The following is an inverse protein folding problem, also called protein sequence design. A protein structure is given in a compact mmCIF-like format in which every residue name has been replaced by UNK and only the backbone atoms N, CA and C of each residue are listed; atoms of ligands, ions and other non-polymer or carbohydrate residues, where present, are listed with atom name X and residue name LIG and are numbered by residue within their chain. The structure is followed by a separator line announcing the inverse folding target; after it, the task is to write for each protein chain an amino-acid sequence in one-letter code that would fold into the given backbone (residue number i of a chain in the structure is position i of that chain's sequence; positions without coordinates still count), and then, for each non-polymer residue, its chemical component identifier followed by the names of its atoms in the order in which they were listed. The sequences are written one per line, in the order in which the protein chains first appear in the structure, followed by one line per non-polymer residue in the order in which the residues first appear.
data_IF_903178498444
#
_entry.id   IF_903178498444
#
_cell.length_a   1.000
_cell.length_b   1.000
_cell.length_c   1.000
_cell.angle_alpha   90.00
_cell.angle_beta   90.00
_cell.angle_gamma   90.00
#
_symmetry.space_group_name_H-M   'P 1'
#
loop_
_entity.id
_entity.type
_entity.pdbx_description
1 polymer ?
#
# COMPACT_ATOMS: atom_id res chain seq x y z
N UNK A 1 0.56 10.10 -14.29
CA UNK A 1 0.29 11.63 -13.84
C UNK A 1 1.39 12.63 -14.54
N UNK A 2 1.17 13.65 -15.40
CA UNK A 2 2.15 14.40 -16.02
C UNK A 2 2.91 14.97 -15.00
N UNK A 3 4.23 14.52 -15.25
CA UNK A 3 5.45 15.25 -14.46
C UNK A 3 6.51 15.75 -15.84
N UNK A 4 6.14 15.95 -16.93
CA UNK A 4 6.89 16.36 -18.15
C UNK A 4 7.64 18.01 -18.17
N UNK A 5 6.84 18.59 -16.76
CA UNK A 5 7.02 20.13 -16.85
C UNK A 5 7.71 20.25 -15.70
N UNK A 6 7.88 19.44 -14.71
CA UNK A 6 8.74 19.29 -13.42
C UNK A 6 9.91 19.14 -13.83
N UNK A 7 10.97 19.85 -13.75
CA UNK A 7 12.44 19.37 -13.70
C UNK A 7 13.33 17.94 -12.62
N UNK A 8 13.20 17.19 -12.50
CA UNK A 8 13.76 16.64 -11.49
C UNK A 8 15.08 16.55 -11.23
N UNK A 9 15.41 16.47 -10.09
CA UNK A 9 16.61 16.29 -9.29
C UNK A 9 17.24 15.15 -9.47
N UNK A 10 18.74 15.20 -10.40
CA UNK A 10 18.71 13.70 -10.40
C UNK A 10 19.87 13.44 -9.24
N UNK A 11 19.92 12.02 -8.98
CA UNK A 11 20.22 11.34 -8.00
C UNK A 11 20.51 9.78 -8.45
N UNK A 12 21.82 9.37 -7.71
CA UNK A 12 22.49 7.97 -8.16
C UNK A 12 22.73 7.21 -6.71
N UNK A 13 21.18 6.98 -6.29
CA UNK A 13 20.97 6.15 -5.09
C UNK A 13 20.02 4.98 -5.57
N UNK A 14 19.75 3.95 -5.56
CA UNK A 14 19.28 2.92 -5.52
C UNK A 14 18.16 2.87 -4.61
N UNK A 15 17.04 2.60 -4.82
CA UNK A 15 15.84 2.55 -4.06
C UNK A 15 15.81 0.54 -3.87
N UNK A 16 15.66 0.49 -2.25
CA UNK A 16 16.36 -0.82 -2.19
C UNK A 16 14.74 -1.27 -1.01
N UNK A 17 14.15 -2.44 -1.20
CA UNK A 17 12.90 -2.65 -0.72
C UNK A 17 11.78 -2.48 -1.50
N UNK A 18 11.68 -1.31 -2.65
CA UNK A 18 10.76 -1.40 -3.54
C UNK A 18 10.21 -2.65 -4.22
N UNK A 19 9.24 -2.83 -4.19
CA UNK A 19 8.65 -4.63 -4.86
C UNK A 19 9.68 -5.78 -4.78
N UNK A 20 10.16 -5.60 -3.11
CA UNK A 20 11.41 -6.69 -3.31
C UNK A 20 13.11 -6.54 -3.76
N UNK A 21 13.31 -5.92 -4.89
CA UNK A 21 13.98 -5.88 -5.10
C UNK A 21 14.67 -4.13 -5.34
N UNK A 22 16.02 -3.70 -6.01
CA UNK A 22 16.79 -2.81 -6.38
C UNK A 22 16.06 -2.18 -7.36
N UNK A 23 15.69 -0.94 -7.28
CA UNK A 23 15.10 -0.14 -8.28
C UNK A 23 16.35 1.07 -8.61
N UNK A 24 16.23 1.73 -9.97
CA UNK A 24 16.76 3.12 -10.19
C UNK A 24 16.07 4.06 -10.12
N UNK A 25 16.60 5.49 -9.56
CA UNK A 25 15.52 6.82 -9.99
C UNK A 25 15.88 7.29 -10.71
N UNK A 26 14.74 8.14 -11.37
CA UNK A 26 15.01 8.62 -12.44
C UNK A 26 15.57 10.59 -11.54
N UNK A 27 14.82 10.27 -10.64
CA UNK A 27 15.33 11.24 -9.82
C UNK A 27 14.32 11.76 -8.48
N UNK A 28 14.37 12.74 -7.97
CA UNK A 28 14.17 13.50 -7.06
C UNK A 28 12.69 14.36 -7.38
N UNK A 29 11.73 14.94 -6.57
CA UNK A 29 10.86 15.62 -7.27
C UNK A 29 9.94 16.37 -6.07
N UNK A 30 9.94 17.80 -5.79
CA UNK A 30 9.21 18.13 -4.57
C UNK A 30 7.55 18.28 -5.53
N UNK A 31 6.91 17.61 -4.68
CA UNK A 31 5.28 17.82 -5.23
C UNK A 31 4.05 18.82 -3.52
N UNK A 32 3.14 19.19 -4.29
CA UNK A 32 1.79 19.82 -3.14
C UNK A 32 1.18 18.54 -3.65
N UNK A 33 0.99 17.76 -2.49
CA UNK A 33 -0.04 16.34 -1.83
C UNK A 33 -1.01 17.48 -1.13
N UNK A 34 -2.28 17.11 -1.69
CA UNK A 34 -3.04 17.45 -1.01
C UNK A 34 -3.84 16.56 -0.15
N UNK A 35 -4.83 16.39 0.62
CA UNK A 35 -5.39 15.02 1.53
C UNK A 35 -6.47 15.74 1.83
N UNK A 36 -8.00 14.78 1.57
CA UNK A 36 -9.27 15.33 2.54
C UNK A 36 -9.67 16.47 1.43
N UNK A 37 -10.69 17.01 1.92
CA UNK A 37 -11.80 18.04 1.24
C UNK A 37 -11.74 19.23 2.46
N UNK A 38 -12.40 20.50 1.42
CA UNK A 38 -12.80 21.64 2.83
C UNK A 38 -14.02 21.19 3.39
N UNK A 39 -14.30 21.59 4.43
CA UNK A 39 -13.34 22.76 5.05
C UNK A 39 -11.94 22.12 6.04
N UNK A 40 -11.64 21.04 5.89
CA UNK A 40 -10.73 19.90 6.35
C UNK A 40 -9.41 19.85 5.49
N UNK A 41 -9.28 20.21 4.00
CA UNK A 41 -8.19 19.83 3.29
C UNK A 41 -7.08 20.35 4.04
N UNK A 42 -6.04 19.69 3.76
CA UNK A 42 -4.20 19.99 4.00
C UNK A 42 -3.77 19.69 3.28
N UNK A 43 -3.03 20.48 2.55
CA UNK A 43 -1.39 20.54 1.78
C UNK A 43 -0.26 20.92 2.64
N UNK A 44 0.61 19.92 1.98
CA UNK A 44 1.68 20.18 2.32
C UNK A 44 3.04 19.60 0.81
N UNK A 45 4.16 20.54 1.06
CA UNK A 45 5.06 19.98 0.33
C UNK A 45 5.72 18.53 0.50
N UNK A 46 5.56 17.51 -0.33
CA UNK A 46 6.27 16.78 0.05
C UNK A 46 7.24 16.07 -1.40
N UNK A 47 8.77 15.60 -0.57
CA UNK A 47 9.73 15.50 -1.20
C UNK A 47 9.44 14.04 -1.68
N UNK A 48 9.34 13.24 -3.54
CA UNK A 48 9.10 12.32 -3.53
C UNK A 48 10.07 11.56 -4.16
N UNK A 49 10.51 10.15 -4.44
CA UNK A 49 11.82 9.49 -5.38
C UNK A 49 10.73 9.17 -6.33
N UNK A 50 11.19 9.60 -7.47
CA UNK A 50 10.96 9.34 -8.91
C UNK A 50 11.32 7.56 -9.36
N UNK A 51 10.11 6.75 -10.11
CA UNK A 51 10.77 5.30 -10.48
C UNK A 51 10.18 5.78 -11.76
N UNK A 52 10.27 4.99 -12.82
CA UNK A 52 9.80 4.23 -13.87
C UNK A 52 9.34 2.71 -13.73
N UNK A 53 8.36 2.62 -13.30
CA UNK A 53 7.74 0.81 -12.94
C UNK A 53 6.54 0.56 -13.10
N UNK A 54 6.31 -0.33 -13.35
CA UNK A 54 4.92 -0.69 -13.71
C UNK A 54 3.91 -1.41 -12.65
N UNK A 55 4.26 0.08 -11.49
CA UNK A 55 3.27 -0.71 -10.43
C UNK A 55 2.02 -0.21 -10.55
N UNK A 56 0.71 -0.61 -10.01
CA UNK A 56 -0.34 -0.21 -10.01
C UNK A 56 -1.10 0.93 -9.20
N UNK A 57 0.16 1.60 -8.49
CA UNK A 57 -0.17 2.88 -7.46
C UNK A 57 0.94 4.27 -8.27
N UNK A 58 0.34 5.35 -8.89
CA UNK A 58 0.97 6.34 -9.04
C UNK A 58 1.99 6.83 -8.58
N UNK A 59 1.76 6.81 -6.96
CA UNK A 59 1.96 7.34 -5.77
C UNK A 59 2.33 6.54 -4.54
N UNK A 60 3.37 6.48 -3.36
CA UNK A 60 3.58 6.05 -2.14
C UNK A 60 3.44 6.77 -0.79
N UNK A 61 2.96 7.26 -0.19
CA UNK A 61 2.95 7.81 0.90
C UNK A 61 3.89 7.09 1.87
N UNK A 62 4.87 7.00 1.88
CA UNK A 62 5.59 6.54 3.33
C UNK A 62 5.65 7.13 4.91
N UNK A 63 6.20 6.21 5.69
CA UNK A 63 6.04 7.24 6.87
C UNK A 63 6.43 8.83 7.30
N UNK A 64 7.98 9.24 6.51
CA UNK A 64 7.73 10.49 6.72
C UNK A 64 6.43 11.35 5.91
N UNK A 65 6.22 10.86 4.46
CA UNK A 65 5.10 11.72 4.15
C UNK A 65 3.52 11.54 5.37
N UNK A 66 3.18 10.14 5.67
CA UNK A 66 2.05 10.17 6.97
C UNK A 66 2.40 11.25 8.14
N UNK A 67 3.60 11.04 8.33
CA UNK A 67 3.97 11.92 9.92
C UNK A 67 4.01 13.50 9.55
N UNK A 68 4.36 14.12 8.22
CA UNK A 68 4.00 15.16 7.79
C UNK A 68 2.56 16.07 7.59
N UNK A 69 1.87 15.37 7.12
CA UNK A 69 0.50 14.98 7.74
C UNK A 69 -0.20 14.78 8.88
N UNK A 70 0.44 14.36 9.80
CA UNK A 70 0.20 13.95 11.03
C UNK A 70 -0.84 13.05 10.97
N UNK A 71 -0.35 11.91 10.35
CA UNK A 71 -1.94 11.08 9.89
C UNK A 71 -1.62 10.10 10.11
N UNK A 72 -2.78 8.85 10.47
CA UNK A 72 -3.21 7.86 10.93
C UNK A 72 -3.97 7.43 10.05
N UNK A 73 -3.37 5.78 9.58
CA UNK A 73 -3.80 4.67 8.86
C UNK A 73 -4.79 3.90 9.60
N UNK A 74 -5.81 3.42 9.27
CA UNK A 74 -6.25 2.25 10.03
C UNK A 74 -6.81 1.62 8.89
N UNK A 75 -6.10 0.65 9.08
CA UNK A 75 -5.92 -0.71 7.51
C UNK A 75 -7.27 -1.44 7.59
N UNK A 76 -8.04 -1.93 8.76
CA UNK A 76 -9.33 -2.38 9.36
C UNK A 76 -9.90 -1.80 8.56
N UNK A 77 -10.10 -0.35 9.02
CA UNK A 77 -11.25 0.36 8.64
C UNK A 77 -11.28 0.85 7.14
N UNK A 78 -10.15 1.17 6.45
CA UNK A 78 -9.79 1.59 5.50
C UNK A 78 -10.05 3.08 5.35
N UNK A 79 -9.13 3.35 6.58
CA UNK A 79 -9.70 5.27 6.77
C UNK A 79 -7.89 6.01 6.57
N UNK A 80 -8.01 6.76 6.41
CA UNK A 80 -6.99 7.87 6.72
C UNK A 80 -7.25 8.95 7.68
N UNK A 81 -6.94 9.12 9.03
CA UNK A 81 -7.00 10.23 9.89
C UNK A 81 -6.20 11.36 9.71
N UNK A 82 -6.42 12.55 9.44
CA UNK A 82 -5.54 13.69 9.93
C UNK A 82 -6.13 14.92 10.68
N UNK A 83 -4.87 15.82 11.05
CA UNK A 83 -5.00 17.00 11.68
C UNK A 83 -4.83 18.08 10.74
N UNK A 84 -5.72 18.71 10.98
CA UNK A 84 -5.62 20.19 10.20
C UNK A 84 -5.77 21.06 11.46
N UNK A 85 -5.46 22.64 11.39
CA UNK A 85 -6.25 23.96 11.77
C UNK A 85 -7.69 23.52 12.25
N UNK A 86 -8.63 23.24 11.02
CA UNK A 86 -9.97 23.54 11.58
C UNK A 86 -10.94 21.90 12.15
N UNK A 87 -9.74 21.02 12.88
CA UNK A 87 -9.71 19.74 13.21
C UNK A 87 -9.76 18.31 12.91
N UNK A 88 -10.02 17.63 12.56
CA UNK A 88 -9.89 16.37 12.03
C UNK A 88 -10.22 16.05 11.08
N UNK A 89 -9.46 15.66 9.81
CA UNK A 89 -9.51 15.13 8.38
C UNK A 89 -9.68 14.13 8.72
N UNK A 90 -10.78 13.16 7.63
CA UNK A 90 -11.12 11.81 7.51
C UNK A 90 -10.87 11.93 5.83
N UNK A 91 -10.47 11.01 5.35
CA UNK A 91 -10.24 10.43 3.67
C UNK A 91 -10.68 8.91 4.44
N UNK A 92 -11.95 7.94 3.15
CA UNK A 92 -12.01 6.46 3.04
C UNK A 92 -11.32 6.08 1.97
N UNK A 93 -10.80 5.45 1.88
CA UNK A 93 -10.33 4.47 0.68
C UNK A 93 -11.84 3.77 -0.07
N UNK A 94 -11.78 3.95 -1.16
CA UNK A 94 -12.76 3.09 -1.91
C UNK A 94 -12.09 1.18 -1.52
N UNK A 95 -13.12 0.33 -0.94
CA UNK A 95 -12.91 -1.01 -0.72
C UNK A 95 -12.56 -1.92 -2.38
N UNK A 96 -13.88 -1.67 -2.68
CA UNK A 96 -13.64 -2.53 -3.81
C UNK A 96 -12.39 -1.83 -4.96
N UNK A 97 -11.91 -0.74 -5.33
CA UNK A 97 -10.77 -0.32 -6.19
C UNK A 97 -9.50 -1.10 -4.98
N UNK A 98 -8.94 -0.72 -3.97
CA UNK A 98 -8.38 -1.30 -2.88
C UNK A 98 -8.11 -2.69 -2.83
N UNK A 99 -9.07 -3.70 -3.37
CA UNK A 99 -9.21 -4.69 -3.43
C UNK A 99 -9.51 -5.23 -4.93
N UNK A 100 -9.13 -4.14 -5.83
CA UNK A 100 -8.79 -4.48 -7.24
C UNK A 100 -7.54 -4.06 -7.41
N UNK A 101 -6.28 -3.47 -7.03
CA UNK A 101 -5.04 -2.98 -6.80
C UNK A 101 -4.47 -4.47 -6.56
N UNK A 102 -5.14 -4.78 -5.16
CA UNK A 102 -4.54 -6.09 -4.44
C UNK A 102 -3.76 -7.22 -5.30
N UNK A 103 -5.53 -7.56 -6.37
CA UNK A 103 -5.58 -8.91 -6.93
C UNK A 103 -4.52 -8.36 -8.46
N UNK A 104 -4.79 -6.92 -8.51
CA UNK A 104 -3.55 -6.72 -9.97
C UNK A 104 -2.20 -6.89 -10.12
N UNK A 105 -1.62 -6.63 -8.32
CA UNK A 105 -0.98 -7.02 -7.74
C UNK A 105 -0.46 -8.27 -7.46
N UNK A 106 -1.25 -9.10 -7.34
CA UNK A 106 -0.86 -10.88 -6.82
C UNK A 106 -0.91 -11.22 -8.60
N UNK A 107 -1.82 -10.71 -9.55
CA UNK A 107 -1.54 -11.05 -10.37
C UNK A 107 -0.22 -10.85 -11.59
N UNK A 108 -0.18 -10.07 -11.29
CA UNK A 108 1.64 -9.42 -11.96
C UNK A 108 2.37 -10.18 -11.24
N UNK A 109 2.59 -10.17 -10.33
CA UNK A 109 3.40 -11.29 -9.43
C UNK A 109 3.82 -12.42 -9.83
N UNK A 110 2.60 -13.28 -10.27
CA UNK A 110 2.04 -14.64 -11.00
C UNK A 110 3.08 -14.53 -12.65
N UNK A 111 2.33 -13.45 -13.44
CA UNK A 111 3.47 -13.36 -14.60
C UNK A 111 4.55 -13.08 -14.46
N UNK A 112 5.13 -12.39 -13.81
CA UNK A 112 7.01 -12.63 -13.42
C UNK A 112 7.80 -14.03 -13.46
N UNK A 113 6.95 -14.97 -12.92
CA UNK A 113 7.22 -15.99 -12.88
C UNK A 113 7.47 -17.12 -13.71
N UNK A 114 7.10 -16.62 -14.66
CA UNK A 114 7.16 -17.44 -15.99
C UNK A 114 8.14 -16.85 -17.11
N UNK A 115 8.70 -15.73 -16.86
CA UNK A 115 9.82 -15.62 -17.70
C UNK A 115 11.15 -16.12 -17.50
N UNK A 116 11.39 -17.24 -16.16
CA UNK A 116 12.31 -17.93 -15.78
C UNK A 116 12.55 -19.27 -15.84
N UNK A 117 11.08 -19.50 -16.35
CA UNK A 117 11.35 -20.85 -16.23
C UNK A 117 11.98 -21.64 -18.41
N UNK A 118 12.19 -20.73 -19.03
CA UNK A 118 12.21 -21.78 -20.32
C UNK A 118 13.47 -22.41 -20.65
N UNK A 119 14.06 -23.38 -19.43
CA UNK A 119 14.81 -24.57 -20.00
C UNK A 119 13.89 -25.42 -18.81
N UNK A 120 14.12 -27.03 -19.63
CA UNK A 120 13.91 -28.02 -18.86
C UNK A 120 12.10 -28.08 -18.81
N UNK A 121 12.30 -29.60 -19.83
CA UNK A 121 11.47 -30.41 -19.68
C UNK A 121 10.22 -31.37 -19.08
N UNK A 122 9.00 -31.00 -19.79
CA UNK A 122 8.13 -31.96 -19.87
C UNK A 122 7.23 -32.96 -18.51
N UNK A 123 5.94 -32.87 -19.36
CA UNK A 123 4.85 -33.98 -19.06
C UNK A 123 4.29 -33.99 -16.94
N UNK A 124 2.97 -33.55 -17.14
CA UNK A 124 1.78 -34.13 -15.98
C UNK A 124 0.72 -33.51 -15.97
N UNK A 125 -0.47 -34.11 -16.45
CA UNK A 125 -1.90 -33.68 -16.15
C UNK A 125 -2.14 -33.07 -14.65
N UNK A 126 -3.06 -32.84 -14.49
CA UNK A 126 -4.32 -33.02 -14.60
C UNK A 126 -5.62 -31.72 -13.80
N UNK A 127 -6.05 -30.56 -14.15
CA UNK A 127 -7.74 -30.60 -14.89
C UNK A 127 -8.89 -30.15 -13.41
N UNK A 128 -9.36 -29.26 -14.17
CA UNK A 128 -10.52 -28.79 -14.08
C UNK A 128 -11.31 -28.13 -12.39
N UNK A 129 -11.25 -28.58 -11.41
CA UNK A 129 -11.79 -28.07 -10.23
C UNK A 129 -12.25 -26.75 -9.92
N UNK A 130 -11.17 -25.74 -9.69
CA UNK A 130 -11.19 -24.78 -9.12
C UNK A 130 -12.24 -23.46 -9.77
N UNK A 131 -13.51 -23.56 -10.17
CA UNK A 131 -14.24 -22.88 -10.42
C UNK A 131 -15.57 -22.87 -10.50
N UNK A 132 -15.99 -23.18 -9.05
CA UNK A 132 -17.24 -23.01 -8.59
C UNK A 132 -17.89 -22.38 -7.01
N UNK A 133 -18.03 -21.02 -7.11
CA UNK A 133 -18.55 -20.26 -6.65
C UNK A 133 -18.39 -20.22 -5.16
N UNK A 134 -18.30 -19.58 -4.02
CA UNK A 134 -18.78 -19.48 -3.03
C UNK A 134 -18.81 -17.77 -2.51
N UNK A 135 -19.78 -16.66 -3.12
CA UNK A 135 -20.02 -15.95 -2.35
C UNK A 135 -21.67 -16.73 -1.45
N UNK A 136 -21.79 -16.46 -0.34
CA UNK A 136 -21.99 -15.24 0.36
C UNK A 136 -22.31 -15.40 1.99
N UNK A 137 -21.88 -14.94 3.29
CA UNK A 137 -22.86 -14.16 4.28
C UNK A 137 -22.40 -13.38 5.01
N UNK A 138 -23.21 -12.80 6.15
CA UNK A 138 -22.88 -11.53 6.27
C UNK A 138 -23.64 -11.50 7.90
N UNK A 139 -23.50 -10.56 8.55
CA UNK A 139 -22.55 -9.63 9.46
C UNK A 139 -22.81 -9.52 10.70
N UNK A 140 -21.81 -8.84 11.76
CA UNK A 140 -22.55 -8.48 13.17
C UNK A 140 -22.55 -6.45 13.14
N UNK A 141 -23.85 -6.70 13.32
CA UNK A 141 -24.56 -5.22 13.48
C UNK A 141 -24.40 -4.34 14.70
N UNK A 142 -23.69 -4.76 15.56
CA UNK A 142 -23.55 -4.01 17.45
C UNK A 142 -23.02 -4.87 18.31
N UNK A 143 -22.75 -4.49 19.13
CA UNK A 143 -21.44 -4.81 20.66
C UNK A 143 -21.10 -5.73 20.58
N UNK A 144 -19.92 -5.90 20.91
CA UNK A 144 -19.05 -6.91 20.74
C UNK A 144 -18.10 -7.35 22.24
N UNK A 145 -18.21 -9.27 23.07
CA UNK A 145 -17.87 -9.28 23.55
C UNK A 145 -18.22 -10.58 23.82
N UNK A 146 -16.98 -11.50 24.58
CA UNK A 146 -15.97 -11.32 25.21
C UNK A 146 -14.68 -12.63 25.13
N UNK A 147 -13.43 -12.42 25.04
CA UNK A 147 -12.27 -13.23 24.64
C UNK A 147 -11.91 -13.66 26.08
N UNK A 148 -11.47 -15.24 26.05
CA UNK A 148 -10.51 -15.51 26.96
C UNK A 148 -9.44 -16.14 25.89
N UNK A 149 -8.30 -15.54 26.56
CA UNK A 149 -7.08 -16.47 25.55
C UNK A 149 -5.94 -16.81 27.05
N UNK A 150 -6.04 -17.98 26.98
CA UNK A 150 -5.03 -18.65 27.93
C UNK A 150 -4.82 -19.48 27.35
N UNK A 151 -3.38 -20.34 27.80
CA UNK A 151 -2.25 -19.76 28.16
C UNK A 151 -0.75 -20.13 27.61
N UNK A 152 0.34 -19.57 26.68
CA UNK A 152 1.50 -20.29 26.32
C UNK A 152 2.32 -19.10 25.57
N UNK A 153 3.30 -18.78 25.90
CA UNK A 153 4.69 -18.40 25.97
C UNK A 153 4.65 -17.67 24.06
N UNK A 154 4.80 -16.59 23.75
CA UNK A 154 4.62 -15.41 22.96
C UNK A 154 6.36 -14.95 23.71
N UNK A 155 7.11 -15.47 24.69
CA UNK A 155 8.34 -14.29 25.28
C UNK A 155 9.19 -12.94 24.75
N UNK A 156 8.37 -12.77 23.22
CA UNK A 156 9.18 -12.02 22.76
C UNK A 156 8.49 -10.43 22.73
N UNK A 157 8.73 -9.71 23.83
CA UNK A 157 8.21 -8.52 24.36
C UNK A 157 8.40 -7.52 22.73
N UNK A 158 7.20 -6.86 22.14
CA UNK A 158 7.66 -6.26 20.91
C UNK A 158 8.05 -4.74 21.67
N UNK A 159 9.34 -4.99 20.79
CA UNK A 159 10.34 -2.95 21.39
C UNK A 159 9.81 -2.55 20.57
N UNK A 160 8.73 -1.57 20.88
CA UNK A 160 8.44 -0.09 20.55
C UNK A 160 10.03 0.70 21.16
N UNK A 161 10.79 0.79 19.90
CA UNK A 161 11.21 2.02 19.86
C UNK A 161 11.39 3.10 20.17
N UNK A 162 11.35 4.13 21.72
CA UNK A 162 11.61 5.61 21.20
C UNK A 162 12.31 5.89 21.08
N UNK A 163 12.12 7.26 20.27
CA UNK A 163 13.24 8.24 19.63
C UNK A 163 12.19 9.94 19.83
#
# INVERSE_FOLDING_TARGET
MDLSDLRLKPVNIPLVGFGGSKVVLEGIIDLLVSIGEEPTRKTCMIQFLVVDSPFAYNAVLGRLGLNIFRALVSTYHLKLKFLTKGGEGEVRCDQKEARQCDNLLIKNSSLEKTKDKRKVGDQGGENEEIKKMKSERIEPIEEYKEIELLPGELNIPPRLGHR
#
